data_IF_650560659209
#
_entry.id   IF_650560659209
#
_cell.length_a   1.000
_cell.length_b   1.000
_cell.length_c   1.000
_cell.angle_alpha   90.00
_cell.angle_beta   90.00
_cell.angle_gamma   90.00
#
_symmetry.space_group_name_H-M   'P 1'
#
loop_
_entity.id
_entity.type
_entity.pdbx_description
1 polymer ?
#
# COMPACT_ATOMS: atom_id res chain seq x y z
N UNK A 1 -4.06 24.93 1.32
CA UNK A 1 -2.26 24.50 1.10
C UNK A 1 -1.78 23.61 1.87
N UNK A 2 -1.05 22.69 1.61
CA UNK A 2 -0.38 21.51 2.28
C UNK A 2 0.73 22.18 2.44
N UNK A 3 1.45 22.35 4.03
CA UNK A 3 2.76 22.33 4.01
C UNK A 3 3.74 20.91 4.46
N UNK A 4 4.38 20.98 3.45
CA UNK A 4 5.51 19.73 3.83
C UNK A 4 6.94 19.73 4.57
N UNK A 5 6.33 19.29 5.92
CA UNK A 5 7.44 19.57 6.74
C UNK A 5 8.69 18.66 6.30
N UNK A 6 8.85 17.04 5.83
CA UNK A 6 9.64 16.21 5.73
C UNK A 6 9.53 15.33 4.78
N UNK A 7 9.98 14.82 3.54
CA UNK A 7 9.87 13.80 3.19
C UNK A 7 10.73 13.11 3.15
N UNK A 8 10.37 11.73 3.66
CA UNK A 8 11.20 10.13 3.86
C UNK A 8 11.07 9.19 3.00
N UNK A 9 12.34 9.02 2.33
CA UNK A 9 11.84 7.63 1.58
C UNK A 9 12.57 6.63 1.89
N UNK A 10 11.37 5.40 1.76
CA UNK A 10 11.69 3.88 2.92
C UNK A 10 12.16 3.09 2.01
N UNK A 11 13.61 2.39 2.34
CA UNK A 11 14.67 1.69 1.77
C UNK A 11 14.12 0.02 2.75
N UNK A 12 13.23 -0.29 1.91
CA UNK A 12 12.76 -2.10 2.40
C UNK A 12 13.03 -3.05 1.67
N UNK A 13 14.37 -3.39 1.16
CA UNK A 13 14.92 -4.44 0.37
C UNK A 13 14.53 -5.24 0.04
N UNK A 14 13.70 -6.15 1.35
CA UNK A 14 12.93 -7.65 1.20
C UNK A 14 11.46 -7.22 0.49
N UNK A 15 11.06 -6.15 0.90
CA UNK A 15 9.68 -5.92 0.59
C UNK A 15 9.68 -5.86 -1.20
N UNK A 16 10.67 -4.74 -1.40
CA UNK A 16 10.85 -4.67 -2.83
C UNK A 16 11.14 -5.66 -3.69
N UNK A 17 11.72 -6.79 -3.46
CA UNK A 17 12.51 -7.85 -4.26
C UNK A 17 10.61 -8.85 -3.83
N UNK A 18 10.03 -8.82 -2.94
CA UNK A 18 8.92 -9.32 -2.98
C UNK A 18 8.13 -8.66 -3.93
N UNK A 19 7.59 -7.62 -3.77
CA UNK A 19 6.79 -6.67 -4.63
C UNK A 19 7.72 -6.93 -6.57
N UNK A 20 8.78 -7.25 -6.76
CA UNK A 20 9.37 -7.07 -8.18
C UNK A 20 9.00 -9.14 -8.62
N UNK A 21 8.90 -9.72 -7.75
CA UNK A 21 8.35 -10.83 -7.99
C UNK A 21 6.97 -11.25 -8.41
N UNK A 22 6.58 -10.45 -7.20
CA UNK A 22 4.85 -10.78 -7.79
C UNK A 22 4.41 -9.76 -9.50
N UNK A 23 5.40 -8.82 -9.53
CA UNK A 23 5.02 -8.06 -10.51
C UNK A 23 5.25 -8.93 -11.65
N UNK A 24 6.25 -9.72 -12.31
CA UNK A 24 6.48 -10.36 -12.39
C UNK A 24 5.73 -11.86 -12.81
N UNK A 25 5.07 -12.03 -11.70
CA UNK A 25 4.41 -13.10 -11.81
C UNK A 25 3.03 -12.61 -12.74
N UNK A 26 2.58 -11.35 -11.63
CA UNK A 26 1.21 -10.67 -12.40
C UNK A 26 1.15 -10.20 -13.99
N UNK A 27 2.92 -9.82 -14.53
CA UNK A 27 2.96 -10.04 -15.89
C UNK A 27 2.83 -11.34 -16.20
N UNK A 28 3.69 -12.31 -16.58
CA UNK A 28 3.90 -13.49 -16.74
C UNK A 28 2.53 -14.17 -17.06
N UNK A 29 1.35 -14.17 -16.04
CA UNK A 29 0.12 -15.00 -16.18
C UNK A 29 -0.77 -14.30 -17.07
N UNK A 30 -0.91 -12.80 -17.35
CA UNK A 30 -1.46 -11.89 -18.52
C UNK A 30 -1.05 -12.78 -19.75
N UNK A 31 -1.39 -13.45 -20.21
CA UNK A 31 -1.01 -14.22 -21.66
C UNK A 31 -1.59 -13.59 -22.86
N UNK A 32 -1.84 -11.93 -22.83
CA UNK A 32 -2.63 -11.52 -24.01
C UNK A 32 -1.85 -11.27 -24.95
N UNK A 33 -2.07 -11.57 -26.01
CA UNK A 33 -1.19 -11.77 -26.87
C UNK A 33 -1.32 -10.19 -27.68
N UNK A 34 -1.66 -8.94 -27.16
CA UNK A 34 -1.61 -7.91 -27.99
C UNK A 34 -0.90 -6.63 -26.95
N UNK A 35 -0.51 -7.20 -25.29
CA UNK A 35 0.34 -6.13 -24.11
C UNK A 35 1.65 -6.47 -24.09
N UNK A 36 2.47 -6.51 -25.33
CA UNK A 36 3.87 -5.86 -24.83
C UNK A 36 3.39 -3.99 -24.55
N UNK A 37 2.56 -3.26 -23.86
CA UNK A 37 2.38 -2.11 -23.37
C UNK A 37 3.21 -2.39 -21.86
N UNK A 38 4.16 -1.34 -21.95
CA UNK A 38 5.50 -1.35 -21.16
C UNK A 38 4.88 -1.84 -19.48
N UNK A 39 5.41 -2.20 -18.87
CA UNK A 39 5.24 -2.15 -17.40
C UNK A 39 4.92 -0.70 -16.47
N UNK A 40 5.63 0.46 -17.35
CA UNK A 40 4.75 1.68 -16.74
C UNK A 40 3.74 1.86 -16.98
N UNK A 41 2.81 0.84 -17.82
CA UNK A 41 1.52 1.04 -17.92
C UNK A 41 0.39 0.62 -16.94
N UNK A 42 0.81 -0.49 -15.97
CA UNK A 42 0.12 -1.32 -15.33
C UNK A 42 1.03 -0.80 -13.60
N UNK A 43 1.56 -0.04 -13.86
CA UNK A 43 2.10 0.81 -12.34
C UNK A 43 1.97 2.32 -12.04
N UNK A 44 0.80 2.33 -11.01
CA UNK A 44 0.36 3.81 -10.27
C UNK A 44 1.42 3.98 -9.27
N UNK A 45 1.50 5.47 -8.92
CA UNK A 45 1.69 5.62 -8.10
C UNK A 45 0.51 6.54 -6.95
N UNK A 46 0.46 5.91 -6.02
CA UNK A 46 -0.81 6.38 -5.46
C UNK A 46 -0.53 6.72 -4.15
N UNK A 47 -1.33 7.77 -3.32
CA UNK A 47 -1.07 7.72 -1.80
C UNK A 47 -1.79 6.97 -0.68
N UNK A 48 -1.61 6.74 0.13
CA UNK A 48 -1.74 6.11 1.23
C UNK A 48 -2.29 6.89 2.41
N UNK A 49 -2.95 7.33 3.20
CA UNK A 49 -2.98 7.85 4.44
C UNK A 49 -3.42 6.97 5.66
N UNK A 50 -2.28 6.69 6.30
CA UNK A 50 -2.98 6.40 7.87
C UNK A 50 -3.79 7.28 8.50
N UNK A 51 -5.04 6.50 8.88
CA UNK A 51 -6.32 7.40 9.85
C UNK A 51 -5.21 7.52 11.43
N UNK A 52 -5.20 8.87 11.86
CA UNK A 52 -4.87 9.19 12.68
C UNK A 52 -5.65 8.77 13.68
N UNK A 53 -5.53 7.43 14.90
CA UNK A 53 -6.21 6.62 15.77
C UNK A 53 -7.60 7.12 16.03
N UNK A 54 -8.59 7.11 15.88
CA UNK A 54 -9.76 6.88 16.17
C UNK A 54 -9.66 6.00 17.89
N UNK A 55 -9.35 6.45 18.91
CA UNK A 55 -9.35 5.53 20.00
C UNK A 55 -10.13 4.92 20.47
N UNK A 56 -10.29 3.82 19.94
CA UNK A 56 -11.29 2.57 20.03
C UNK A 56 -10.79 1.57 20.70
N UNK A 57 -11.30 0.42 20.90
CA UNK A 57 -10.91 -0.34 21.87
C UNK A 57 -10.40 -1.54 21.06
N UNK A 58 -9.81 -1.36 19.72
CA UNK A 58 -8.99 -2.37 19.11
C UNK A 58 -7.20 -1.78 18.29
N UNK A 59 -6.99 -1.00 19.64
CA UNK A 59 -5.14 -0.48 19.35
C UNK A 59 -4.74 -1.01 19.05
N UNK A 60 -4.25 -2.12 19.30
CA UNK A 60 -3.24 -3.22 18.80
C UNK A 60 -3.41 -3.60 17.36
N UNK A 61 -4.64 -3.79 17.26
CA UNK A 61 -4.61 -4.02 15.66
C UNK A 61 -4.65 -3.10 14.47
N UNK A 62 -4.33 -1.68 15.50
CA UNK A 62 -4.38 -0.46 14.36
C UNK A 62 -2.31 0.29 14.29
N UNK A 63 -2.07 -0.68 15.45
CA UNK A 63 -0.79 -1.08 15.53
C UNK A 63 0.08 -1.20 13.81
N UNK A 64 -0.53 -2.36 13.43
CA UNK A 64 -0.06 -3.22 11.94
C UNK A 64 -0.51 -2.13 11.17
N UNK A 65 -1.21 -1.16 10.92
CA UNK A 65 -1.25 -0.05 10.21
C UNK A 65 -1.16 1.18 10.07
N UNK A 66 0.16 1.37 11.40
CA UNK A 66 0.91 2.65 11.26
C UNK A 66 1.75 2.77 10.12
N UNK A 67 2.28 4.41 9.72
CA UNK A 67 3.35 4.43 8.99
C UNK A 67 4.57 3.53 9.63
N UNK A 68 4.57 3.40 10.48
CA UNK A 68 6.29 2.22 11.64
C UNK A 68 5.74 1.16 10.84
N UNK A 69 4.79 0.52 11.04
CA UNK A 69 4.96 -0.78 10.87
C UNK A 69 4.66 -0.79 9.65
N UNK A 70 4.34 -0.13 8.59
CA UNK A 70 3.74 -0.53 6.90
C UNK A 70 5.07 -0.22 6.90
N UNK A 71 5.84 0.27 7.04
CA UNK A 71 7.67 0.47 6.56
C UNK A 71 8.03 -0.43 6.69
N UNK A 72 8.22 -1.24 7.97
CA UNK A 72 8.95 -2.51 7.98
C UNK A 72 8.58 -3.34 7.66
N UNK A 73 6.94 -4.15 7.53
CA UNK A 73 6.54 -5.40 7.07
C UNK A 73 5.41 -5.16 5.81
N UNK A 74 5.23 -4.21 5.50
CA UNK A 74 4.25 -3.60 4.40
C UNK A 74 2.76 -3.48 4.80
N UNK A 75 2.17 -3.62 4.17
CA UNK A 75 0.60 -3.67 4.41
C UNK A 75 0.23 -4.84 5.01
N UNK A 76 -0.64 -4.75 5.92
CA UNK A 76 -1.32 -5.78 6.30
C UNK A 76 -2.13 -6.79 5.47
N UNK A 77 -2.91 -8.16 5.79
CA UNK A 77 -3.78 -8.23 5.17
C UNK A 77 -4.76 -7.83 5.14
N UNK A 78 -6.25 -8.07 3.83
CA UNK A 78 -7.31 -7.70 3.68
C UNK A 78 -8.14 -8.20 4.98
N UNK A 79 -7.89 -9.65 5.40
CA UNK A 79 -8.47 -10.11 6.53
C UNK A 79 -8.29 -8.99 8.16
N UNK A 80 -7.11 -8.24 8.10
CA UNK A 80 -7.17 -7.12 9.05
C UNK A 80 -7.97 -5.85 9.19
N UNK A 81 -8.04 -5.61 7.70
CA UNK A 81 -8.70 -4.42 7.40
C UNK A 81 -10.40 -4.78 7.29
N UNK A 82 -10.60 -5.98 7.30
CA UNK A 82 -12.13 -6.74 7.66
C UNK A 82 -12.52 -6.38 8.87
N UNK A 83 -11.09 -6.76 10.04
CA UNK A 83 -11.87 -6.68 11.47
C UNK A 83 -11.29 -5.25 11.83
N UNK A 84 -11.14 -4.58 11.40
CA UNK A 84 -10.82 -3.18 11.74
C UNK A 84 -12.29 -2.29 11.64
N UNK A 85 -13.28 -3.35 10.70
CA UNK A 85 -14.65 -2.42 10.18
C UNK A 85 -14.18 -1.49 8.57
N UNK A 86 -12.88 -1.83 7.95
CA UNK A 86 -13.10 -1.50 6.93
C UNK A 86 -13.58 -2.36 5.74
N UNK A 87 -13.25 -1.93 4.72
CA UNK A 87 -14.04 -2.76 2.91
C UNK A 87 -13.06 -3.88 2.82
N UNK A 88 -12.41 -4.49 3.52
CA UNK A 88 -11.65 -5.88 2.96
C UNK A 88 -10.12 -5.28 2.23
N UNK A 89 -9.50 -4.52 2.38
CA UNK A 89 -9.27 -3.57 1.32
C UNK A 89 -8.25 -2.80 1.81
N UNK A 90 -6.86 -2.62 1.16
CA UNK A 90 -6.27 -1.17 1.83
C UNK A 90 -7.11 -0.54 0.39
N UNK A 91 -7.27 0.66 1.18
CA UNK A 91 -7.68 2.57 0.01
C UNK A 91 -6.27 3.30 -0.05
N UNK A 92 -5.69 2.95 -1.66
CA UNK A 92 -5.52 4.21 -2.05
C UNK A 92 -6.00 5.43 -2.85
N UNK A 93 -5.79 6.56 -2.88
CA UNK A 93 -5.83 7.62 -3.75
C UNK A 93 -5.37 7.72 -4.73
N UNK A 94 -5.84 8.80 -5.97
CA UNK A 94 -4.83 9.10 -6.67
C UNK A 94 -4.88 10.90 -6.53
N UNK A 95 -4.98 10.97 -5.65
CA UNK A 95 -5.21 12.81 -5.63
C UNK A 95 -5.05 12.90 -3.65
N UNK A 96 -4.12 13.90 -3.35
CA UNK A 96 -4.05 14.65 -2.12
C UNK A 96 -5.12 15.64 -1.59
N UNK A 97 -6.32 15.44 -1.92
CA UNK A 97 -7.16 16.65 -1.51
C UNK A 97 -7.47 16.39 -0.57
N UNK A 98 -7.45 17.44 0.16
CA UNK A 98 -8.24 17.74 1.39
C UNK A 98 -9.81 17.81 1.61
#
# INVERSE_FOLDING_TARGET
GIKIHCITRLFNRPKKLQFDHNLDFVLEEEDDPIKTKSIQSKLEYLFYSTQPSRRTQNDHMYHFTTIESISEHGFPSADLYKQLGQDDAIAFSNSLAV
#
